data_IF_591989004068
#
_entry.id   IF_591989004068
#
_cell.length_a   1.000
_cell.length_b   1.000
_cell.length_c   1.000
_cell.angle_alpha   90.00
_cell.angle_beta   90.00
_cell.angle_gamma   90.00
#
_symmetry.space_group_name_H-M   'P 1'
#
loop_
_entity.id
_entity.type
_entity.pdbx_description
1 polymer ?
#
# COMPACT_ATOMS: atom_id res chain seq x y z
N UNK A 1 14.63 0.27 48.02
CA UNK A 1 14.87 -1.03 47.70
C UNK A 1 13.71 -0.68 46.11
N UNK A 2 14.45 -1.22 45.15
CA UNK A 2 14.25 -0.28 44.08
C UNK A 2 13.55 -1.49 43.13
N UNK A 3 12.10 -1.14 42.45
CA UNK A 3 11.31 -2.11 42.36
C UNK A 3 11.78 -1.96 40.80
N UNK A 4 11.99 -3.75 40.47
CA UNK A 4 12.60 -3.53 38.97
C UNK A 4 11.45 -4.23 38.17
N UNK A 5 11.62 -4.06 36.70
CA UNK A 5 10.75 -3.89 35.45
C UNK A 5 9.96 -5.04 35.72
N UNK A 6 8.44 -4.74 35.69
CA UNK A 6 7.66 -6.08 36.04
C UNK A 6 7.70 -7.12 34.07
N UNK A 7 8.43 -8.33 34.90
CA UNK A 7 8.63 -9.34 33.63
C UNK A 7 6.96 -9.31 33.25
N UNK A 8 6.87 -8.92 31.54
CA UNK A 8 5.53 -9.46 31.16
C UNK A 8 5.61 -11.10 30.99
N UNK A 9 4.83 -11.81 31.50
CA UNK A 9 4.36 -12.89 31.69
C UNK A 9 4.42 -13.72 30.36
N UNK A 10 5.10 -15.09 30.34
CA UNK A 10 4.27 -15.83 29.15
C UNK A 10 2.74 -16.09 28.42
N UNK A 11 1.79 -15.56 29.55
CA UNK A 11 0.59 -15.83 29.00
C UNK A 11 0.23 -14.23 28.20
N UNK A 12 1.07 -13.10 28.16
CA UNK A 12 0.32 -12.28 27.34
C UNK A 12 0.55 -12.92 25.67
N UNK A 13 2.27 -13.60 25.66
CA UNK A 13 2.28 -13.94 23.99
C UNK A 13 1.38 -15.03 23.74
N UNK A 14 1.02 -15.70 24.52
CA UNK A 14 0.05 -17.29 23.77
C UNK A 14 -1.43 -16.47 23.42
N UNK A 15 -1.65 -15.74 24.30
CA UNK A 15 -3.31 -14.76 23.83
C UNK A 15 -2.82 -14.24 22.34
N UNK A 16 -1.48 -13.67 21.84
CA UNK A 16 -0.92 -13.36 20.67
C UNK A 16 -1.19 -14.16 19.84
N UNK A 17 -0.56 -15.06 19.84
CA UNK A 17 -0.07 -16.52 18.75
C UNK A 17 -1.68 -16.98 18.73
N UNK A 18 -2.41 -16.59 19.40
CA UNK A 18 -4.25 -17.48 19.05
C UNK A 18 -5.23 -16.47 17.18
N UNK A 19 -4.06 -15.45 17.38
CA UNK A 19 -5.15 -14.31 16.44
C UNK A 19 -3.74 -14.26 15.29
N UNK A 20 -2.78 -15.06 15.10
CA UNK A 20 -1.59 -14.87 14.07
C UNK A 20 -1.84 -16.53 13.69
N UNK A 21 -2.04 -16.49 11.74
CA UNK A 21 -1.39 -18.00 11.07
C UNK A 21 -0.78 -18.75 11.20
N UNK A 22 -1.37 -19.82 11.30
CA UNK A 22 -0.23 -20.93 11.89
C UNK A 22 1.02 -21.22 11.44
N UNK A 23 1.57 -20.46 10.21
CA UNK A 23 2.78 -20.26 9.03
C UNK A 23 3.69 -19.23 9.68
N UNK A 24 2.88 -18.11 10.35
CA UNK A 24 3.58 -16.80 10.75
C UNK A 24 3.88 -17.50 12.11
N UNK A 25 4.92 -17.08 12.61
CA UNK A 25 5.50 -17.20 13.65
C UNK A 25 6.10 -16.35 14.35
N UNK A 26 5.98 -15.45 15.22
CA UNK A 26 6.42 -14.20 15.88
C UNK A 26 7.93 -14.80 16.07
N UNK A 27 9.30 -13.97 15.98
CA UNK A 27 10.51 -13.81 15.81
C UNK A 27 11.35 -13.73 17.41
N UNK A 28 10.19 -14.70 18.43
CA UNK A 28 10.40 -14.50 19.95
C UNK A 28 11.70 -14.28 20.53
N UNK A 29 12.80 -14.27 19.42
CA UNK A 29 14.69 -14.75 20.10
C UNK A 29 15.33 -13.63 20.36
N UNK A 30 15.38 -12.50 19.92
CA UNK A 30 15.71 -11.23 19.58
C UNK A 30 15.63 -9.49 20.33
N UNK A 31 13.91 -9.79 20.84
CA UNK A 31 13.36 -8.59 20.71
C UNK A 31 12.53 -7.91 19.75
N UNK A 32 11.83 -7.19 19.85
CA UNK A 32 10.94 -6.37 18.40
C UNK A 32 12.16 -5.99 17.26
N UNK A 33 11.27 -6.48 15.89
CA UNK A 33 12.36 -5.77 14.76
C UNK A 33 11.48 -4.62 14.48
N UNK A 34 11.98 -3.69 14.95
CA UNK A 34 11.23 -1.95 15.24
C UNK A 34 12.25 -1.12 14.17
N UNK A 35 11.81 0.11 13.87
CA UNK A 35 13.05 0.88 12.67
C UNK A 35 13.38 1.77 13.58
N UNK A 36 12.33 1.96 15.11
CA UNK A 36 12.65 3.33 16.13
C UNK A 36 12.14 2.94 17.44
N UNK A 37 13.32 2.60 18.15
CA UNK A 37 13.34 1.31 19.71
C UNK A 37 12.73 2.27 20.77
N UNK A 38 12.85 3.41 20.61
CA UNK A 38 12.11 4.43 21.82
C UNK A 38 10.28 4.20 21.60
N UNK A 39 10.44 4.19 20.49
CA UNK A 39 8.60 3.85 20.35
C UNK A 39 7.85 2.56 20.52
N UNK A 40 8.90 1.90 20.93
CA UNK A 40 8.58 0.12 21.24
C UNK A 40 8.31 -0.19 22.11
N UNK A 41 8.72 1.27 22.92
CA UNK A 41 9.09 1.12 24.63
C UNK A 41 7.67 1.59 24.87
N UNK A 42 6.28 1.45 24.22
CA UNK A 42 5.05 2.01 24.53
C UNK A 42 4.32 0.33 24.81
N UNK A 43 3.12 0.69 24.94
CA UNK A 43 1.97 -0.11 25.19
C UNK A 43 1.85 -1.21 24.30
N UNK A 44 2.49 -1.02 22.73
CA UNK A 44 2.00 -2.28 21.66
C UNK A 44 3.80 -2.09 20.82
N UNK A 45 4.81 -2.76 21.52
CA UNK A 45 5.53 -2.94 20.85
C UNK A 45 5.40 -3.71 19.14
N UNK A 46 4.54 -5.07 19.32
CA UNK A 46 4.13 -5.75 18.20
C UNK A 46 3.41 -4.55 16.97
N UNK A 47 2.69 -3.33 17.50
CA UNK A 47 2.41 -2.18 16.26
C UNK A 47 3.33 -1.90 15.77
N UNK A 48 4.94 -1.25 16.26
CA UNK A 48 5.79 -0.24 16.02
C UNK A 48 6.63 -1.51 15.01
N UNK A 49 6.34 -3.06 15.19
CA UNK A 49 6.95 -3.98 13.77
C UNK A 49 5.99 -3.46 12.92
N UNK A 50 5.06 -3.88 13.04
CA UNK A 50 3.71 -3.42 12.12
C UNK A 50 4.43 -2.61 10.90
N UNK A 51 4.93 -1.04 11.86
CA UNK A 51 4.82 0.44 10.85
C UNK A 51 6.26 0.26 10.80
N UNK A 52 6.89 -0.85 11.10
CA UNK A 52 8.46 -0.86 10.50
C UNK A 52 8.33 -1.69 9.00
N UNK A 53 7.75 -2.83 9.26
CA UNK A 53 7.28 -3.71 8.00
C UNK A 53 6.61 -2.78 7.53
N UNK A 54 5.51 -1.81 7.18
CA UNK A 54 4.71 -0.94 6.24
C UNK A 54 6.13 -0.30 5.84
N UNK A 55 6.74 0.47 6.28
CA UNK A 55 8.19 1.13 5.79
C UNK A 55 8.33 0.66 4.75
N UNK A 56 9.46 -0.07 5.14
CA UNK A 56 9.89 -1.18 4.41
C UNK A 56 9.46 -2.05 2.93
N UNK A 57 7.76 -2.49 3.65
CA UNK A 57 6.96 -3.09 2.46
C UNK A 57 6.67 -1.83 1.55
N UNK A 58 6.14 -0.40 1.60
CA UNK A 58 5.75 0.64 0.98
C UNK A 58 7.15 0.76 0.22
N UNK A 59 8.17 0.95 0.60
CA UNK A 59 9.53 1.53 -0.53
C UNK A 59 9.38 0.42 -1.44
N UNK A 60 9.69 -1.55 -1.15
CA UNK A 60 9.84 -2.19 -1.99
C UNK A 60 8.93 -2.09 -3.06
N UNK A 61 7.53 -2.19 -2.52
CA UNK A 61 6.30 -2.01 -3.30
C UNK A 61 6.25 -1.11 -4.53
N UNK A 62 6.72 0.23 -4.07
CA UNK A 62 6.93 1.44 -4.92
C UNK A 62 8.09 1.04 -5.83
N UNK A 63 9.23 0.86 -6.08
CA UNK A 63 10.08 -0.10 -6.69
C UNK A 63 9.66 -0.70 -7.51
N UNK A 64 8.51 -2.03 -7.05
CA UNK A 64 8.48 -2.91 -8.02
C UNK A 64 7.37 -2.03 -8.86
N UNK A 65 6.62 -1.43 -8.45
CA UNK A 65 5.52 -1.08 -9.45
C UNK A 65 6.12 -0.23 -10.75
N UNK A 66 7.50 0.61 -10.03
CA UNK A 66 7.87 1.56 -11.44
C UNK A 66 8.94 0.26 -12.41
N UNK A 67 9.34 -0.71 -11.64
CA UNK A 67 9.95 -1.68 -12.49
C UNK A 67 9.34 -2.16 -13.37
N UNK A 68 8.06 -3.13 -13.17
CA UNK A 68 6.99 -3.56 -13.18
C UNK A 68 6.29 -2.45 -15.02
N UNK A 69 6.41 -1.46 -14.59
CA UNK A 69 5.62 -0.39 -15.62
C UNK A 69 6.65 -0.23 -16.78
N UNK A 70 8.14 -0.21 -16.46
CA UNK A 70 8.85 0.18 -17.10
C UNK A 70 9.07 -1.20 -18.24
N UNK A 71 8.76 -2.27 -17.30
CA UNK A 71 8.79 -4.33 -18.40
C UNK A 71 7.76 -3.80 -19.03
N UNK A 72 6.81 -3.30 -18.60
CA UNK A 72 5.68 -2.96 -20.05
C UNK A 72 5.89 -1.93 -20.90
N UNK A 73 7.21 -1.28 -21.32
CA UNK A 73 7.15 -0.27 -22.13
C UNK A 73 7.06 1.08 -21.64
N UNK A 74 7.01 1.17 -20.42
CA UNK A 74 6.74 2.75 -20.06
C UNK A 74 7.62 3.21 -18.91
N UNK A 75 9.04 3.39 -19.04
CA UNK A 75 9.68 3.80 -18.35
C UNK A 75 9.41 5.18 -18.03
N UNK A 76 10.00 5.83 -16.82
CA UNK A 76 9.51 7.28 -16.58
C UNK A 76 8.31 7.51 -15.42
N UNK A 77 7.94 6.46 -15.05
CA UNK A 77 6.47 6.55 -14.69
C UNK A 77 6.85 6.59 -12.88
N UNK A 78 6.56 7.23 -12.08
CA UNK A 78 6.31 7.85 -10.77
C UNK A 78 5.11 6.48 -10.41
N UNK A 79 5.11 5.67 -9.12
CA UNK A 79 4.44 4.84 -8.42
C UNK A 79 3.02 5.73 -8.19
N UNK A 80 2.84 6.72 -8.27
CA UNK A 80 1.68 7.76 -8.07
C UNK A 80 0.99 7.82 -9.51
N UNK A 81 1.87 8.09 -10.57
CA UNK A 81 1.28 7.75 -11.68
C UNK A 81 0.77 6.48 -12.56
N UNK A 82 1.79 5.54 -11.77
CA UNK A 82 0.57 4.12 -12.09
C UNK A 82 -0.05 3.56 -11.06
N UNK A 83 -0.42 4.29 -10.29
CA UNK A 83 -1.46 3.93 -8.95
C UNK A 83 -2.88 4.37 -9.88
N UNK A 84 -2.84 6.35 -10.04
CA UNK A 84 -3.87 6.95 -11.21
C UNK A 84 -4.26 5.90 -12.21
N UNK A 85 -3.29 5.62 -13.14
CA UNK A 85 -3.53 5.02 -14.39
C UNK A 85 -4.29 3.47 -14.00
N UNK A 86 -4.02 2.78 -12.97
CA UNK A 86 -4.49 1.53 -13.02
C UNK A 86 -6.33 2.15 -12.20
N UNK A 87 -6.27 2.74 -11.28
CA UNK A 87 -7.53 3.07 -11.22
C UNK A 87 -8.40 3.94 -11.93
N UNK A 88 -8.08 4.69 -12.95
CA UNK A 88 -8.99 5.29 -14.60
C UNK A 88 -8.90 4.00 -14.57
N UNK A 89 -7.98 2.62 -15.24
CA UNK A 89 -8.89 1.43 -16.07
C UNK A 89 -9.80 1.09 -15.52
N UNK A 90 -9.38 0.87 -14.21
CA UNK A 90 -11.00 -0.04 -13.11
C UNK A 90 -12.04 0.37 -14.07
N UNK A 91 -13.14 -1.10 -14.33
CA UNK A 91 -14.34 -1.17 -14.76
C UNK A 91 -14.41 0.14 -15.91
N UNK A 92 -13.23 0.24 -16.88
CA UNK A 92 -13.63 0.44 -18.38
C UNK A 92 -14.02 2.55 -18.27
N UNK A 93 -14.73 2.97 -17.48
CA UNK A 93 -15.51 4.20 -16.99
C UNK A 93 -14.66 5.07 -17.07
N UNK A 94 -14.97 6.66 -17.17
CA UNK A 94 -14.84 7.50 -17.16
C UNK A 94 -14.65 8.10 -15.53
N UNK A 95 -14.26 8.56 -14.89
CA UNK A 95 -14.00 9.01 -13.65
C UNK A 95 -13.88 10.75 -13.19
N UNK A 96 -14.21 10.65 -12.43
CA UNK A 96 -13.87 12.27 -11.91
C UNK A 96 -12.34 12.50 -10.90
N UNK A 97 -11.71 13.49 -11.26
CA UNK A 97 -10.82 13.41 -10.27
C UNK A 97 -10.89 13.37 -8.89
N UNK A 98 -12.14 14.05 -8.40
CA UNK A 98 -12.02 13.95 -7.08
C UNK A 98 -12.39 12.29 -6.80
N UNK A 99 -12.83 11.83 -7.41
CA UNK A 99 -13.33 10.12 -6.72
C UNK A 99 -11.61 9.59 -7.28
N UNK A 100 -10.91 9.78 -8.04
CA UNK A 100 -9.58 9.52 -8.16
C UNK A 100 -8.95 9.21 -6.93
N UNK A 101 -8.70 10.39 -6.21
CA UNK A 101 -8.22 11.02 -5.13
C UNK A 101 -8.56 10.86 -3.89
N UNK A 102 -9.70 10.78 -4.04
CA UNK A 102 -10.62 9.72 -2.58
C UNK A 102 -10.00 8.11 -3.11
N UNK A 103 -10.81 7.80 -3.91
CA UNK A 103 -10.21 5.83 -3.96
C UNK A 103 -8.73 5.46 -3.81
N UNK A 104 -7.47 6.71 -3.61
CA UNK A 104 -6.08 6.48 -3.73
C UNK A 104 -5.96 7.41 -2.41
N UNK A 105 -6.60 8.07 -1.96
CA UNK A 105 -6.39 8.41 -0.44
C UNK A 105 -5.27 9.18 -0.75
N UNK A 106 -5.02 10.63 -1.69
CA UNK A 106 -4.39 11.60 -2.49
C UNK A 106 -5.23 12.77 -1.60
N UNK A 107 -4.52 13.54 -0.57
CA UNK A 107 -4.99 14.68 0.01
C UNK A 107 -4.73 15.88 -0.64
N UNK A 108 -3.10 15.97 -1.45
CA UNK A 108 -3.01 16.95 -2.31
C UNK A 108 -3.44 17.00 -3.33
N UNK A 109 -4.22 17.33 -4.05
CA UNK A 109 -5.02 17.61 -5.34
C UNK A 109 -3.68 17.81 -6.88
N UNK A 110 -2.92 18.83 -6.29
CA UNK A 110 -1.98 18.87 -6.81
C UNK A 110 -1.57 18.14 -7.70
N UNK A 111 -0.67 17.12 -6.60
CA UNK A 111 0.01 15.53 -6.92
C UNK A 111 -0.40 15.28 -8.36
N UNK A 112 -2.38 14.34 -7.75
CA UNK A 112 -2.98 13.74 -8.93
C UNK A 112 -3.13 14.76 -10.23
N UNK A 113 -3.49 16.02 -10.21
CA UNK A 113 -3.42 16.74 -11.07
C UNK A 113 -1.72 16.89 -12.06
N UNK A 114 -0.63 16.91 -11.29
CA UNK A 114 0.37 16.89 -11.98
C UNK A 114 0.60 15.46 -12.71
N UNK A 115 0.56 14.38 -12.05
CA UNK A 115 0.62 12.91 -12.40
C UNK A 115 -0.57 12.75 -13.46
N UNK A 116 -1.94 13.10 -13.56
CA UNK A 116 -2.66 13.09 -14.79
C UNK A 116 -1.87 13.43 -16.31
N UNK A 117 -1.68 15.10 -15.38
CA UNK A 117 -0.81 15.58 -17.08
C UNK A 117 0.10 14.90 -17.02
N UNK A 118 0.89 13.92 -17.06
CA UNK A 118 1.85 13.35 -17.14
C UNK A 118 1.47 12.15 -18.31
N UNK A 119 0.37 11.42 -17.55
CA UNK A 119 -0.50 10.29 -18.25
C UNK A 119 -0.96 10.67 -19.58
N UNK A 120 -1.41 12.02 -19.34
CA UNK A 120 -2.22 12.31 -20.81
C UNK A 120 -1.28 12.99 -21.77
N UNK A 121 -0.15 13.45 -21.38
CA UNK A 121 1.34 13.60 -22.29
C UNK A 121 1.58 12.21 -22.65
N UNK A 122 1.58 11.36 -21.75
CA UNK A 122 2.32 10.14 -22.50
C UNK A 122 1.07 9.56 -23.48
N UNK A 123 -0.16 9.95 -23.54
CA UNK A 123 -0.83 9.32 -23.95
C UNK A 123 -1.81 7.93 -23.69
N UNK A 124 -1.55 7.92 -22.02
CA UNK A 124 -2.48 6.96 -21.81
C UNK A 124 -3.60 7.38 -21.16
N UNK A 125 -3.96 8.62 -20.59
CA UNK A 125 -5.33 9.05 -20.47
C UNK A 125 -5.56 10.04 -21.38
N UNK A 126 -7.16 10.56 -21.53
CA UNK A 126 -7.22 11.63 -22.05
C UNK A 126 -7.83 12.20 -20.68
N UNK A 127 -8.22 13.64 -20.48
CA UNK A 127 -9.04 14.27 -19.69
C UNK A 127 -10.02 15.01 -20.88
N UNK A 128 -11.33 15.29 -19.74
CA UNK A 128 -12.16 15.97 -20.25
C UNK A 128 -12.81 16.75 -18.93
N UNK A 129 -14.55 17.27 -19.60
CA UNK A 129 -15.35 17.77 -18.25
C UNK A 129 -16.79 17.15 -18.34
N UNK A 130 -17.27 17.10 -17.63
CA UNK A 130 -18.17 16.73 -17.08
C UNK A 130 -19.54 17.66 -16.10
N UNK A 131 -20.01 18.10 -16.33
CA UNK A 131 -20.40 19.29 -15.55
C UNK A 131 -19.38 20.36 -15.50
N UNK A 132 -18.67 20.69 -14.27
CA UNK A 132 -17.90 21.45 -13.70
C UNK A 132 -17.00 20.71 -13.51
N UNK A 133 -16.75 19.63 -13.33
CA UNK A 133 -15.60 18.67 -12.91
C UNK A 133 -14.58 17.98 -14.32
N UNK A 134 -13.56 18.05 -13.22
CA UNK A 134 -12.22 17.38 -14.61
C UNK A 134 -12.76 16.07 -14.76
N UNK A 135 -12.78 15.20 -15.52
CA UNK A 135 -12.81 14.25 -15.54
C UNK A 135 -11.44 13.43 -16.45
N UNK A 136 -11.62 11.61 -16.52
CA UNK A 136 -10.49 11.07 -16.58
C UNK A 136 -11.30 9.62 -17.34
N UNK A 137 -10.15 9.72 -18.47
CA UNK A 137 -10.45 8.46 -19.16
C UNK A 137 -9.95 7.34 -19.70
N UNK A 138 -9.33 6.12 -19.41
CA UNK A 138 -8.17 5.35 -20.42
C UNK A 138 -8.24 5.40 -21.69
N UNK A 139 -7.02 5.43 -22.54
CA UNK A 139 -7.05 5.44 -23.81
C UNK A 139 -6.70 3.91 -24.11
N UNK A 140 -6.79 3.25 -25.25
CA UNK A 140 -6.45 2.21 -25.66
C UNK A 140 -4.66 2.18 -25.57
N UNK A 141 -4.04 2.95 -25.59
CA UNK A 141 -2.43 2.54 -25.39
C UNK A 141 -2.15 2.27 -24.01
N UNK A 142 -2.97 2.86 -23.33
CA UNK A 142 -3.32 2.91 -21.30
C UNK A 142 -3.49 1.76 -21.04
N UNK A 143 -4.59 1.28 -21.68
CA UNK A 143 -5.01 -0.29 -21.31
C UNK A 143 -4.13 -0.88 -21.63
N UNK A 144 -3.85 -0.98 -22.65
CA UNK A 144 -2.32 -1.88 -23.41
C UNK A 144 -1.58 -2.31 -22.34
N UNK A 145 -0.95 -1.10 -21.93
CA UNK A 145 0.06 -0.88 -21.02
C UNK A 145 -0.43 -1.51 -19.32
N UNK A 146 -2.01 -1.01 -19.21
CA UNK A 146 -1.81 -1.99 -17.88
C UNK A 146 -1.84 -3.60 -18.32
N UNK A 147 -2.27 -3.75 -19.36
CA UNK A 147 -2.17 -5.59 -19.68
C UNK A 147 -1.27 -6.11 -19.97
N UNK A 148 -0.12 -5.31 -20.24
CA UNK A 148 0.92 -5.87 -20.47
C UNK A 148 2.07 -5.71 -19.11
N UNK A 149 1.41 -4.90 -18.33
CA UNK A 149 1.94 -4.69 -16.31
C UNK A 149 1.57 -6.05 -16.11
N UNK A 150 0.10 -6.20 -16.55
CA UNK A 150 -0.47 -7.73 -15.73
C UNK A 150 0.04 -8.89 -15.89
N UNK A 151 0.38 -8.99 -16.96
CA UNK A 151 0.93 -10.23 -17.83
C UNK A 151 2.78 -10.45 -17.32
N UNK A 152 3.37 -9.13 -17.18
CA UNK A 152 4.39 -9.31 -16.39
C UNK A 152 4.09 -9.36 -14.82
N UNK A 153 3.85 -8.95 -13.84
CA UNK A 153 3.25 -9.46 -12.41
C UNK A 153 3.00 -10.40 -12.34
N UNK A 154 2.16 -11.20 -13.27
CA UNK A 154 1.65 -12.80 -13.49
C UNK A 154 3.06 -13.25 -13.63
N UNK A 155 4.00 -13.08 -14.40
CA UNK A 155 5.08 -14.17 -14.58
C UNK A 155 5.78 -13.74 -13.22
N UNK A 156 6.61 -12.68 -13.28
CA UNK A 156 7.39 -12.20 -12.40
C UNK A 156 7.49 -11.86 -10.98
N UNK A 157 6.34 -12.33 -10.62
CA UNK A 157 5.65 -11.85 -9.21
C UNK A 157 4.99 -13.47 -8.56
N UNK A 158 3.54 -13.27 -9.04
CA UNK A 158 2.23 -13.90 -8.84
C UNK A 158 3.08 -16.01 -9.11
N UNK A 159 3.72 -16.03 -10.23
CA UNK A 159 3.92 -17.38 -10.63
C UNK A 159 5.35 -17.79 -9.68
N UNK A 160 6.28 -16.64 -9.68
CA UNK A 160 7.64 -17.03 -9.26
C UNK A 160 7.84 -17.24 -7.80
N UNK A 161 6.74 -16.75 -7.10
CA UNK A 161 6.41 -16.55 -5.68
C UNK A 161 5.63 -17.84 -5.20
N UNK A 162 4.63 -18.60 -6.14
CA UNK A 162 3.89 -18.85 -5.93
C UNK A 162 3.95 -20.36 -4.38
N UNK A 163 4.89 -20.63 -4.04
CA UNK A 163 5.34 -21.46 -3.34
C UNK A 163 6.04 -21.51 -2.09
N UNK A 164 6.50 -20.14 -2.03
CA UNK A 164 7.06 -19.27 -0.83
C UNK A 164 6.19 -18.09 -0.11
N UNK A 165 5.25 -17.52 -0.97
CA UNK A 165 4.34 -16.84 -0.67
C UNK A 165 3.67 -17.22 0.84
N UNK A 166 2.73 -16.09 1.31
CA UNK A 166 1.38 -16.78 2.53
C UNK A 166 0.31 -17.57 1.26
N UNK A 167 -0.53 -18.41 1.71
CA UNK A 167 -1.67 -18.43 1.30
C UNK A 167 -2.53 -17.70 1.14
N UNK A 168 -3.56 -17.58 0.42
CA UNK A 168 -4.57 -16.63 -0.09
C UNK A 168 -5.35 -16.00 0.67
N UNK A 169 -5.89 -17.26 1.50
CA UNK A 169 -6.81 -16.23 3.38
C UNK A 169 -5.83 -15.76 3.87
N UNK A 170 -4.57 -16.20 4.25
CA UNK A 170 -3.29 -15.00 4.94
C UNK A 170 -3.13 -13.89 4.25
N UNK A 171 -3.52 -13.76 3.20
CA UNK A 171 -3.25 -12.75 2.38
C UNK A 171 -4.21 -11.70 2.36
N UNK A 172 -5.73 -12.22 2.67
CA UNK A 172 -6.62 -11.69 2.45
C UNK A 172 -6.70 -10.80 4.16
N UNK A 173 -6.54 -11.84 4.71
CA UNK A 173 -6.06 -11.54 6.21
C UNK A 173 -5.69 -10.11 6.33
N UNK A 174 -4.15 -10.12 6.26
CA UNK A 174 -3.30 -9.87 6.23
C UNK A 174 -3.96 -8.15 5.04
N UNK A 175 -4.50 -8.35 4.07
CA UNK A 175 -5.04 -6.99 3.64
C UNK A 175 -6.07 -6.49 4.49
N UNK A 176 -7.22 -7.33 5.17
CA UNK A 176 -8.09 -6.51 6.14
C UNK A 176 -7.42 -5.60 7.16
N UNK A 177 -6.53 -6.40 8.01
CA UNK A 177 -6.09 -5.38 9.03
C UNK A 177 -5.22 -4.10 8.16
N UNK A 178 -4.26 -4.11 7.17
CA UNK A 178 -3.60 -3.02 6.70
C UNK A 178 -4.67 -2.19 5.90
N UNK A 179 -6.29 -2.61 5.94
CA UNK A 179 -6.89 -1.15 5.24
C UNK A 179 -7.67 -0.86 6.72
N UNK A 180 -7.79 -1.80 7.61
CA UNK A 180 -7.75 -1.25 9.17
C UNK A 180 -7.09 0.11 9.50
N UNK A 181 -5.87 -0.72 9.29
CA UNK A 181 -4.43 0.07 10.09
C UNK A 181 -4.83 1.49 9.19
N UNK A 182 -4.48 1.86 7.67
CA UNK A 182 -5.52 2.93 6.83
C UNK A 182 -5.75 3.94 7.92
N UNK A 183 -7.03 3.75 7.87
CA UNK A 183 -8.41 4.25 8.86
C UNK A 183 -8.30 4.71 9.65
N UNK A 184 -7.41 3.90 10.67
CA UNK A 184 -7.11 4.29 12.16
C UNK A 184 -5.73 5.77 12.04
N UNK A 185 -4.86 5.30 11.16
CA UNK A 185 -4.19 6.30 10.94
C UNK A 185 -4.40 7.51 10.34
N UNK A 186 -5.31 7.33 9.64
CA UNK A 186 -6.12 8.91 8.99
C UNK A 186 -7.13 9.55 10.61
N UNK A 187 -7.16 9.04 11.36
CA UNK A 187 -8.27 9.32 12.67
C UNK A 187 -6.95 9.77 13.26
N UNK A 188 -5.36 8.87 13.84
CA UNK A 188 -4.79 9.50 14.27
C UNK A 188 -4.18 10.77 14.30
N UNK A 189 -3.84 10.91 12.49
CA UNK A 189 -3.33 12.20 12.20
C UNK A 189 -4.70 13.63 12.28
N UNK A 190 -5.67 13.40 11.80
CA UNK A 190 -6.68 14.50 12.50
C UNK A 190 -6.69 14.69 13.54
N UNK A 191 -6.54 13.59 14.52
CA UNK A 191 -6.20 13.98 16.02
C UNK A 191 -4.74 14.81 16.13
N UNK A 192 -3.76 14.90 15.73
CA UNK A 192 -2.88 15.09 15.92
C UNK A 192 -2.48 16.78 15.44
N UNK A 193 -3.23 16.76 14.31
CA UNK A 193 -3.36 18.49 13.88
C UNK A 193 -4.10 19.24 14.44
N UNK A 194 -5.11 18.85 16.19
CA UNK A 194 -5.37 19.79 16.64
C UNK A 194 -4.62 19.94 18.02
N UNK A 195 -2.95 19.11 18.44
CA UNK A 195 -2.69 19.76 19.18
C UNK A 195 -1.64 21.19 19.35
#
# INVERSE_FOLDING_TARGET
MTTGPKDHTTADIEQFATALPKHLKPVSSIGPIVSSAHLAEGGSPGLSEVEYGMILASHAFSRWMVRCMAAAGLPGLSATEILILHSVRHRGREKKLADICLVLDIEDTHIATYAIRKLEAAGLVTTGKAAKEKTIKITNKGADACTRYAQIRERLFVASTINARPAEDTLSEIAAVLRFLSGAYDQAARAATTL
#
